data_IF_101578698124
#
_entry.id   IF_101578698124
#
_cell.length_a   1.000
_cell.length_b   1.000
_cell.length_c   1.000
_cell.angle_alpha   90.00
_cell.angle_beta   90.00
_cell.angle_gamma   90.00
#
_symmetry.space_group_name_H-M   'P 1'
#
loop_
_entity.id
_entity.type
_entity.pdbx_description
1 polymer ?
#
# COMPACT_ATOMS: atom_id res chain seq x y z
N UNK A 1 -58.18 20.75 -0.81
CA UNK A 1 -57.07 19.96 -0.68
C UNK A 1 -56.15 20.14 -2.27
N UNK A 2 -54.65 20.34 -2.07
CA UNK A 2 -53.45 20.67 -3.08
C UNK A 2 -53.37 19.66 -3.65
N UNK A 3 -53.27 19.83 -5.52
CA UNK A 3 -53.79 18.72 -6.67
C UNK A 3 -52.15 19.08 -6.63
N UNK A 4 -50.29 17.96 -6.50
CA UNK A 4 -49.87 17.56 -6.61
C UNK A 4 -49.54 17.75 -8.26
N UNK A 5 -49.46 18.26 -8.89
CA UNK A 5 -49.61 18.28 -10.13
C UNK A 5 -48.17 17.01 -10.68
N UNK A 6 -48.37 15.83 -10.84
CA UNK A 6 -47.39 14.66 -11.38
C UNK A 6 -47.25 15.35 -12.41
N UNK A 7 -45.55 15.48 -12.62
CA UNK A 7 -44.91 16.01 -13.63
C UNK A 7 -44.35 14.62 -14.38
N UNK A 8 -44.58 14.70 -15.31
CA UNK A 8 -44.68 13.94 -16.43
C UNK A 8 -42.97 12.77 -16.00
N UNK A 9 -43.60 11.76 -15.56
CA UNK A 9 -42.01 10.88 -15.22
C UNK A 9 -42.34 10.02 -16.64
N UNK A 10 -41.61 10.04 -17.48
CA UNK A 10 -41.20 9.78 -18.47
C UNK A 10 -40.49 8.07 -18.44
N UNK A 11 -41.32 7.20 -18.25
CA UNK A 11 -40.81 5.52 -18.18
C UNK A 11 -39.61 5.47 -19.70
N UNK A 12 -38.63 5.95 -19.61
CA UNK A 12 -37.66 5.40 -20.89
C UNK A 12 -37.35 3.75 -20.52
N UNK A 13 -37.94 3.13 -21.77
CA UNK A 13 -37.92 1.94 -21.86
C UNK A 13 -36.20 1.68 -23.06
N UNK A 14 -35.51 2.39 -22.76
CA UNK A 14 -34.31 1.71 -22.96
C UNK A 14 -33.14 1.14 -22.03
N UNK A 15 -32.78 0.12 -22.18
CA UNK A 15 -32.08 -1.15 -21.54
C UNK A 15 -30.86 -0.16 -21.11
N UNK A 16 -30.98 -0.15 -20.22
CA UNK A 16 -29.64 0.61 -19.10
C UNK A 16 -28.78 -0.81 -18.53
N UNK A 17 -27.35 -0.50 -19.35
CA UNK A 17 -26.30 -1.36 -19.14
C UNK A 17 -25.61 -1.19 -18.28
N UNK A 18 -25.36 -1.38 -16.73
CA UNK A 18 -24.89 -1.63 -15.90
C UNK A 18 -23.38 -2.52 -15.75
N UNK A 19 -22.43 -2.06 -16.23
CA UNK A 19 -20.98 -2.00 -16.30
C UNK A 19 -20.47 -2.45 -14.50
N UNK A 20 -20.26 -4.04 -14.65
CA UNK A 20 -19.72 -3.92 -12.99
C UNK A 20 -18.19 -4.39 -13.29
N UNK A 21 -17.23 -3.80 -13.31
CA UNK A 21 -15.63 -3.73 -13.21
C UNK A 21 -15.43 -4.98 -12.56
N UNK A 22 -14.09 -5.71 -12.93
CA UNK A 22 -14.03 -6.51 -12.25
C UNK A 22 -13.03 -5.93 -10.57
N UNK A 23 -13.17 -6.42 -9.76
CA UNK A 23 -12.18 -5.75 -8.56
C UNK A 23 -10.48 -5.70 -8.73
N UNK A 24 -9.64 -4.34 -8.53
CA UNK A 24 -8.58 -4.72 -8.83
C UNK A 24 -7.63 -5.49 -7.59
N UNK A 25 -6.31 -5.88 -8.29
CA UNK A 25 -5.82 -6.92 -7.48
C UNK A 25 -5.23 -6.32 -6.17
N UNK A 26 -5.66 -5.37 -5.96
CA UNK A 26 -5.34 -4.79 -4.31
C UNK A 26 -5.96 -4.92 -3.63
N UNK A 27 -7.56 -4.40 -4.43
CA UNK A 27 -8.59 -4.95 -3.45
C UNK A 27 -8.74 -6.20 -3.01
N UNK A 28 -8.56 -6.82 -3.66
CA UNK A 28 -8.66 -8.55 -3.41
C UNK A 28 -7.47 -8.79 -2.18
N UNK A 29 -6.89 -8.06 -2.02
CA UNK A 29 -5.28 -8.17 -0.55
C UNK A 29 -6.00 -7.70 0.29
N UNK A 30 -7.24 -7.00 0.49
CA UNK A 30 -7.95 -6.15 1.67
C UNK A 30 -8.14 -7.46 2.43
N UNK A 31 -8.61 -7.89 3.99
CA UNK A 31 -8.61 -8.37 5.12
C UNK A 31 -9.58 -8.78 4.93
N UNK A 32 -10.63 -7.51 4.28
CA UNK A 32 -12.30 -7.90 4.50
C UNK A 32 -12.41 -8.88 3.40
N UNK A 33 -11.92 -8.46 2.17
CA UNK A 33 -12.17 -9.18 0.43
C UNK A 33 -11.95 -10.65 0.73
N UNK A 34 -10.61 -11.02 1.64
CA UNK A 34 -9.90 -12.04 2.15
C UNK A 34 -10.75 -13.13 2.92
N UNK A 35 -11.46 -12.33 3.71
CA UNK A 35 -12.29 -13.09 4.93
C UNK A 35 -14.02 -13.21 4.15
N UNK A 36 -14.33 -12.48 3.35
CA UNK A 36 -15.95 -12.87 2.35
C UNK A 36 -15.27 -14.15 1.46
N UNK A 37 -13.86 -14.17 0.90
CA UNK A 37 -13.67 -15.18 0.23
C UNK A 37 -13.54 -16.44 0.96
N UNK A 38 -12.63 -16.58 2.09
CA UNK A 38 -12.64 -17.45 3.11
C UNK A 38 -14.28 -18.06 3.95
N UNK A 39 -15.28 -17.39 3.53
CA UNK A 39 -16.99 -18.14 3.97
C UNK A 39 -17.33 -18.05 2.63
N UNK A 40 -17.10 -17.59 1.57
CA UNK A 40 -18.23 -17.66 0.72
C UNK A 40 -17.28 -19.34 -0.42
N UNK A 41 -16.46 -19.59 -0.16
CA UNK A 41 -16.08 -20.84 -0.36
C UNK A 41 -14.77 -20.53 -1.79
N UNK A 42 -14.36 -19.51 -2.28
CA UNK A 42 -13.81 -18.73 -3.15
C UNK A 42 -12.61 -19.50 -2.78
N UNK A 43 -11.48 -20.00 -3.80
CA UNK A 43 -9.83 -20.03 -3.62
C UNK A 43 -9.40 -19.04 -3.00
N UNK A 44 -8.41 -18.96 -2.21
CA UNK A 44 -7.50 -18.32 -1.50
C UNK A 44 -6.29 -18.60 -1.31
N UNK A 45 -5.43 -17.54 -2.41
CA UNK A 45 -4.03 -18.02 -2.29
C UNK A 45 -3.34 -17.91 -1.23
N UNK A 46 -2.40 -18.42 -0.52
CA UNK A 46 -1.44 -18.19 0.08
C UNK A 46 -0.08 -18.26 -0.24
N UNK A 47 0.93 -17.67 0.07
CA UNK A 47 1.97 -16.99 -0.24
C UNK A 47 3.05 -16.74 0.96
N UNK A 48 4.01 -17.58 0.89
CA UNK A 48 5.11 -17.09 1.99
C UNK A 48 5.55 -16.04 1.54
N UNK A 49 6.06 -15.23 2.88
CA UNK A 49 7.08 -14.22 2.51
C UNK A 49 8.60 -14.26 2.17
N UNK A 50 8.99 -13.76 1.38
CA UNK A 50 10.64 -13.84 1.06
C UNK A 50 10.86 -14.08 2.55
N UNK A 51 11.04 -13.84 3.21
CA UNK A 51 11.96 -13.88 4.65
C UNK A 51 11.19 -14.42 5.84
N UNK A 52 9.93 -15.23 5.60
CA UNK A 52 9.18 -15.42 6.30
C UNK A 52 9.64 -16.59 7.33
N UNK A 53 9.90 -16.29 8.51
CA UNK A 53 10.30 -17.01 9.99
C UNK A 53 11.82 -16.88 10.25
N UNK A 54 12.51 -15.78 9.89
CA UNK A 54 13.83 -15.42 9.84
C UNK A 54 13.84 -13.97 10.79
N UNK A 55 14.46 -14.04 11.95
CA UNK A 55 14.49 -12.68 12.79
C UNK A 55 16.35 -12.07 12.52
N UNK A 56 15.92 -11.56 10.76
CA UNK A 56 16.75 -10.41 10.92
C UNK A 56 17.10 -8.92 11.30
N UNK A 57 17.98 -8.92 12.18
CA UNK A 57 18.25 -8.15 12.88
C UNK A 57 18.35 -6.84 11.56
N UNK A 58 17.82 -5.75 11.73
CA UNK A 58 18.25 -4.74 11.01
C UNK A 58 17.90 -4.66 9.49
N UNK A 59 16.88 -4.13 8.75
CA UNK A 59 16.24 -4.12 7.51
C UNK A 59 17.76 -4.16 6.67
N UNK A 60 17.36 -4.51 5.15
CA UNK A 60 18.78 -4.51 4.33
C UNK A 60 19.12 -3.28 3.79
N UNK A 61 19.80 -3.09 2.82
CA UNK A 61 20.13 -1.95 2.37
C UNK A 61 18.80 -1.29 1.93
N UNK A 62 18.52 0.14 2.45
CA UNK A 62 17.08 0.79 2.09
C UNK A 62 16.81 0.96 0.62
N UNK A 63 17.68 0.75 -0.34
CA UNK A 63 18.11 0.30 -1.41
C UNK A 63 17.61 -1.15 -1.99
N UNK A 64 16.80 -0.62 -3.15
CA UNK A 64 16.59 -1.88 -4.30
C UNK A 64 17.96 -2.72 -4.88
N UNK A 65 18.53 -3.51 -4.48
CA UNK A 65 19.46 -4.47 -4.99
C UNK A 65 19.62 -3.88 -6.70
N UNK A 66 18.44 -5.26 -6.98
CA UNK A 66 18.35 -5.28 -8.51
C UNK A 66 18.41 -4.13 -8.95
N UNK A 67 17.94 -2.58 -9.12
CA UNK A 67 17.96 -1.32 -9.23
C UNK A 67 19.36 -1.24 -9.41
N UNK A 68 20.56 -1.09 -8.44
CA UNK A 68 22.04 -0.83 -8.14
C UNK A 68 22.49 -1.73 -9.68
N UNK A 69 22.29 -2.99 -9.53
CA UNK A 69 22.95 -3.92 -10.26
C UNK A 69 22.43 -3.55 -12.05
N UNK A 70 20.85 -3.59 -12.23
CA UNK A 70 20.73 -3.09 -13.18
C UNK A 70 21.69 -1.48 -13.72
N UNK A 71 22.00 -0.61 -12.67
CA UNK A 71 22.13 0.44 -13.09
C UNK A 71 23.45 0.23 -13.56
N UNK A 72 24.20 0.99 -14.75
CA UNK A 72 25.63 1.02 -15.82
C UNK A 72 26.47 2.53 -14.70
N UNK A 73 25.62 3.30 -14.37
CA UNK A 73 26.05 4.68 -14.14
C UNK A 73 26.43 5.07 -12.24
N UNK A 74 27.24 5.42 -11.74
CA UNK A 74 27.63 5.89 -10.10
C UNK A 74 26.59 6.61 -9.66
N UNK A 75 25.87 5.49 -8.86
CA UNK A 75 24.75 5.50 -7.94
C UNK A 75 25.20 6.46 -7.03
N UNK A 76 24.43 7.74 -6.94
CA UNK A 76 24.74 9.00 -6.13
C UNK A 76 23.55 7.81 -4.74
N UNK A 77 24.58 7.84 -3.82
CA UNK A 77 23.82 7.66 -2.60
C UNK A 77 23.94 8.49 -1.24
N UNK A 78 23.00 9.04 -1.49
CA UNK A 78 22.40 10.31 -0.34
C UNK A 78 23.26 9.70 1.02
N UNK A 79 24.13 10.88 1.60
CA UNK A 79 24.45 10.74 2.76
C UNK A 79 23.79 11.51 3.70
N UNK A 80 24.19 11.43 5.05
CA UNK A 80 23.61 11.90 5.83
C UNK A 80 24.11 13.24 6.57
N UNK A 81 22.96 13.70 6.55
CA UNK A 81 23.40 15.63 6.47
C UNK A 81 23.70 15.89 7.91
N UNK A 82 25.43 16.98 7.46
CA UNK A 82 26.00 17.31 8.94
C UNK A 82 25.36 17.79 10.02
N UNK A 83 24.28 18.36 9.78
CA UNK A 83 22.72 18.61 10.89
C UNK A 83 22.91 17.31 11.92
N UNK A 84 22.57 16.83 11.36
CA UNK A 84 22.06 15.39 11.74
C UNK A 84 23.39 14.58 13.01
N UNK A 85 24.59 14.68 12.04
CA UNK A 85 25.94 14.35 12.74
C UNK A 85 25.84 15.09 14.32
N UNK A 86 26.02 16.21 13.97
CA UNK A 86 26.14 17.37 14.68
C UNK A 86 25.11 17.18 15.96
N UNK A 87 23.67 17.25 15.86
CA UNK A 87 22.85 16.91 17.02
C UNK A 87 22.96 15.61 17.12
N UNK A 88 23.71 14.40 17.06
CA UNK A 88 23.56 13.26 17.02
C UNK A 88 24.76 13.36 18.65
N UNK A 89 25.46 14.16 18.06
CA UNK A 89 27.22 13.76 18.75
C UNK A 89 26.95 14.94 19.90
N UNK A 90 25.80 15.83 20.14
CA UNK A 90 25.80 16.54 21.27
C UNK A 90 24.76 16.10 22.31
N UNK A 91 23.61 15.14 21.55
CA UNK A 91 23.07 14.44 22.45
C UNK A 91 23.77 13.64 23.27
N UNK A 92 24.79 12.68 22.14
CA UNK A 92 25.42 11.66 23.41
C UNK A 92 26.02 12.50 24.29
N UNK A 93 26.99 13.63 24.36
CA UNK A 93 27.90 13.90 25.20
C UNK A 93 27.03 14.49 26.32
N UNK A 94 26.10 15.04 26.17
CA UNK A 94 24.74 15.46 27.43
C UNK A 94 24.52 14.38 28.29
N UNK A 95 24.24 13.01 27.41
CA UNK A 95 23.69 11.49 28.20
C UNK A 95 24.90 11.63 28.79
N UNK A 96 26.27 11.52 28.30
CA UNK A 96 27.59 11.43 29.26
C UNK A 96 28.04 11.87 30.25
N UNK A 97 27.05 13.41 30.18
CA UNK A 97 27.90 13.79 31.23
C UNK A 97 26.48 14.25 32.53
N UNK A 98 25.48 13.14 32.37
CA UNK A 98 24.85 13.11 33.17
C UNK A 98 24.66 11.98 33.99
#
# INVERSE_FOLDING_TARGET
>A
MPSRFGGAVTQDWEPVVLHKSKPKAQELRDPKAVNQALRSGPPVQTIKKFDAGSNKKTEGPVLNPRKLDEGTEPAAIDRVSADVRQAIQKARLEKKSS
#
